data_IF_015447596175
#
_entry.id   IF_015447596175
#
_cell.length_a   1.000
_cell.length_b   1.000
_cell.length_c   1.000
_cell.angle_alpha   90.00
_cell.angle_beta   90.00
_cell.angle_gamma   90.00
#
_symmetry.space_group_name_H-M   'P 1'
#
loop_
_entity.id
_entity.type
_entity.pdbx_description
1 polymer ?
#
# COMPACT_ATOMS: atom_id res chain seq x y z
N UNK A 1 -0.32 4.72 -8.34
CA UNK A 1 -0.56 3.18 -7.29
C UNK A 1 -0.29 2.03 -8.34
N UNK A 2 0.37 0.99 -7.65
CA UNK A 2 0.99 0.01 -8.26
C UNK A 2 0.22 -1.17 -7.29
N UNK A 3 -1.46 -1.88 -7.85
CA UNK A 3 -1.56 -2.38 -7.07
C UNK A 3 -1.61 -4.17 -7.59
N UNK A 4 -1.00 -5.19 -7.04
CA UNK A 4 -0.87 -6.34 -7.75
C UNK A 4 -0.19 -6.48 -9.29
N UNK A 5 0.95 -5.77 -8.94
CA UNK A 5 1.82 -5.17 -10.72
C UNK A 5 0.52 -4.37 -11.68
N UNK A 6 -0.57 -4.22 -11.25
CA UNK A 6 -1.26 -3.25 -12.04
C UNK A 6 -1.48 -1.45 -11.81
N UNK A 7 -0.34 -1.04 -12.78
CA UNK A 7 0.06 0.84 -12.58
C UNK A 7 -1.56 1.56 -13.07
N UNK A 8 -1.98 2.15 -12.09
CA UNK A 8 -2.90 3.06 -12.10
C UNK A 8 -2.56 4.50 -11.14
N UNK A 9 -3.00 5.52 -12.43
CA UNK A 9 -2.64 6.77 -11.90
C UNK A 9 -3.72 7.48 -12.05
N UNK A 10 -3.44 8.66 -11.10
CA UNK A 10 -4.53 9.85 -10.78
C UNK A 10 -5.30 9.11 -9.27
N UNK A 11 -6.31 10.35 -8.92
CA UNK A 11 -6.87 10.41 -7.35
C UNK A 11 -8.31 9.30 -7.97
N UNK A 12 -8.71 9.65 -9.38
CA UNK A 12 -10.21 8.69 -9.32
C UNK A 12 -10.10 7.75 -9.61
N UNK A 13 -9.35 7.57 -10.54
CA UNK A 13 -8.86 5.89 -10.91
C UNK A 13 -8.38 5.07 -9.75
N UNK A 14 -7.70 5.48 -9.03
CA UNK A 14 -7.21 4.96 -7.53
C UNK A 14 -8.21 4.68 -6.89
N UNK A 15 -9.18 5.74 -6.72
CA UNK A 15 -10.49 5.33 -6.18
C UNK A 15 -11.45 4.17 -6.59
N UNK A 16 -11.83 4.50 -8.39
CA UNK A 16 -12.54 3.41 -8.50
C UNK A 16 -11.68 1.72 -8.22
N UNK A 17 -10.59 1.90 -8.63
CA UNK A 17 -9.63 0.55 -8.13
C UNK A 17 -10.02 -0.02 -6.69
N UNK A 18 -9.86 0.94 -5.56
CA UNK A 18 -9.97 0.42 -4.37
C UNK A 18 -11.43 0.35 -4.18
N UNK A 19 -12.37 1.08 -4.44
CA UNK A 19 -14.03 0.73 -5.05
C UNK A 19 -14.14 -0.94 -5.37
N UNK A 20 -13.60 -1.05 -6.60
CA UNK A 20 -13.95 -2.48 -7.28
C UNK A 20 -13.53 -3.36 -6.68
N UNK A 21 -13.04 -3.32 -5.60
CA UNK A 21 -12.41 -4.61 -4.49
C UNK A 21 -13.59 -5.46 -3.87
N UNK A 22 -13.52 -6.40 -4.24
CA UNK A 22 -15.01 -7.34 -4.05
C UNK A 22 -14.79 -7.62 -2.29
N UNK A 23 -13.94 -7.75 -1.33
CA UNK A 23 -14.41 -7.46 -0.01
C UNK A 23 -15.22 -6.89 0.59
N UNK A 24 -15.42 -6.90 1.87
CA UNK A 24 -16.62 -6.54 2.40
C UNK A 24 -15.81 -5.49 3.59
N UNK A 25 -14.98 -6.52 4.76
CA UNK A 25 -14.16 -6.01 5.29
C UNK A 25 -12.63 -6.50 5.31
N UNK A 26 -11.49 -5.41 5.46
CA UNK A 26 -10.35 -5.80 5.06
C UNK A 26 -9.54 -5.47 7.33
N UNK A 27 -9.06 -6.73 7.26
CA UNK A 27 -8.18 -6.31 8.73
C UNK A 27 -6.66 -5.89 8.24
N UNK A 28 -5.88 -5.20 8.77
CA UNK A 28 -4.66 -5.02 8.34
C UNK A 28 -3.63 -5.62 10.23
N UNK A 29 -3.26 -6.15 10.23
CA UNK A 29 -1.97 -6.28 11.50
C UNK A 29 -0.75 -6.23 10.82
N UNK A 30 -0.16 -4.41 11.35
CA UNK A 30 1.19 -3.79 10.83
C UNK A 30 2.31 -5.01 11.37
N UNK A 31 3.42 -5.60 10.83
CA UNK A 31 4.49 -6.17 11.71
C UNK A 31 5.41 -5.17 12.00
N UNK A 32 5.77 -4.66 10.75
CA UNK A 32 7.13 -3.69 10.51
C UNK A 32 6.59 -2.31 9.79
N UNK A 33 7.10 -1.43 10.04
CA UNK A 33 7.22 0.00 9.45
C UNK A 33 8.67 0.25 9.42
N UNK A 34 9.52 0.38 8.03
CA UNK A 34 10.60 1.59 8.17
C UNK A 34 10.33 2.52 7.12
N UNK A 35 11.34 3.82 7.72
CA UNK A 35 10.80 5.12 6.81
C UNK A 35 12.15 5.61 6.58
N UNK A 36 12.46 5.98 5.57
CA UNK A 36 13.68 7.03 5.72
C UNK A 36 13.39 8.08 4.93
N UNK A 37 14.18 9.60 5.14
CA UNK A 37 13.91 11.00 4.44
C UNK A 37 14.26 10.84 2.99
N UNK A 38 13.77 11.58 2.06
CA UNK A 38 14.50 12.05 0.78
C UNK A 38 14.82 13.65 0.56
N UNK A 39 16.23 13.33 -0.26
CA UNK A 39 16.23 14.90 -0.52
C UNK A 39 15.40 16.17 -0.94
N UNK A 40 14.42 15.35 -1.58
CA UNK A 40 13.64 16.56 -2.22
C UNK A 40 12.32 16.76 -0.35
N UNK A 41 12.64 16.49 0.56
CA UNK A 41 11.73 16.56 1.73
C UNK A 41 10.66 15.75 1.73
N UNK A 42 10.76 14.65 1.00
CA UNK A 42 9.59 13.83 0.79
C UNK A 42 10.01 12.55 1.97
N UNK A 43 9.36 11.17 2.18
CA UNK A 43 9.46 10.56 2.96
C UNK A 43 9.70 8.93 2.47
N UNK A 44 10.23 8.39 2.24
CA UNK A 44 10.04 6.67 1.81
C UNK A 44 9.18 5.78 3.11
N UNK A 45 8.42 5.42 2.83
CA UNK A 45 7.67 4.32 3.79
C UNK A 45 7.79 2.44 3.53
N UNK A 46 8.34 2.03 4.41
CA UNK A 46 8.05 0.23 3.84
C UNK A 46 7.21 -0.26 4.92
N UNK A 47 6.21 -0.85 4.59
CA UNK A 47 5.29 -1.37 5.44
C UNK A 47 5.04 -2.85 5.57
N UNK A 48 5.17 -3.86 6.45
CA UNK A 48 5.47 -5.30 6.02
C UNK A 48 3.89 -5.51 7.43
N UNK A 49 3.34 -6.50 6.60
CA UNK A 49 2.27 -7.13 7.66
C UNK A 49 1.60 -8.18 7.18
N UNK A 50 0.42 -8.49 7.99
CA UNK A 50 -0.30 -9.62 7.40
C UNK A 50 -1.93 -8.53 7.19
N UNK A 51 -2.77 -9.13 5.84
CA UNK A 51 -4.12 -8.93 5.75
C UNK A 51 -4.89 -10.07 6.14
N UNK A 52 -6.11 -9.76 6.39
CA UNK A 52 -7.42 -10.64 6.08
C UNK A 52 -8.88 -10.16 5.59
N UNK A 53 -8.98 -10.44 4.44
CA UNK A 53 -10.05 -10.11 3.64
C UNK A 53 -11.36 -11.00 3.94
N UNK A 54 -12.37 -10.34 4.58
CA UNK A 54 -13.30 -10.98 5.16
C UNK A 54 -13.38 -12.40 6.25
N UNK A 55 -13.59 -13.67 5.53
CA UNK A 55 -13.27 -14.92 6.48
C UNK A 55 -11.94 -15.64 5.44
N UNK A 56 -11.44 -15.09 4.37
CA UNK A 56 -10.00 -15.52 3.89
C UNK A 56 -9.07 -15.84 5.30
N UNK A 57 -8.26 -16.65 4.86
CA UNK A 57 -7.12 -16.99 5.46
C UNK A 57 -5.79 -15.15 5.24
N UNK A 58 -5.12 -14.81 6.37
CA UNK A 58 -4.58 -14.28 6.81
C UNK A 58 -3.32 -14.00 6.03
N UNK A 59 -2.94 -13.38 4.90
CA UNK A 59 -2.01 -13.29 4.12
C UNK A 59 -1.04 -12.07 4.29
N UNK A 60 0.57 -12.44 4.02
CA UNK A 60 1.81 -11.41 4.50
C UNK A 60 1.56 -10.40 3.12
N UNK A 61 1.30 -9.14 3.73
CA UNK A 61 1.59 -8.33 2.43
C UNK A 61 2.97 -7.30 2.65
N UNK A 62 3.62 -6.47 1.77
CA UNK A 62 4.35 -5.63 1.39
C UNK A 62 3.56 -4.42 0.72
N UNK A 63 3.80 -3.25 1.45
CA UNK A 63 3.31 -1.62 1.12
C UNK A 63 4.21 -1.28 1.35
N UNK A 64 4.53 -0.12 -0.10
CA UNK A 64 5.75 0.97 -0.20
C UNK A 64 4.88 2.45 -0.18
N UNK A 65 5.10 3.57 0.21
CA UNK A 65 4.65 4.98 -0.07
C UNK A 65 5.65 5.84 0.41
N UNK A 66 5.53 6.42 -1.38
CA UNK A 66 6.37 7.77 -1.38
C UNK A 66 5.39 8.86 -0.60
N UNK A 67 5.88 9.49 0.06
CA UNK A 67 5.18 10.93 0.63
C UNK A 67 5.57 11.95 0.19
N UNK A 68 5.47 13.18 -0.78
CA UNK A 68 5.73 14.12 -0.50
C UNK A 68 5.02 15.38 0.20
N UNK A 69 6.01 16.43 0.42
CA UNK A 69 5.19 17.47 1.16
C UNK A 69 5.02 18.42 0.32
N UNK A 70 3.55 18.88 0.64
CA UNK A 70 2.84 19.45 0.09
C UNK A 70 2.15 20.91 0.83
N UNK A 71 2.16 22.52 1.10
CA UNK A 71 1.69 23.09 1.87
C UNK A 71 2.12 22.50 3.42
N UNK A 72 2.76 22.71 3.84
CA UNK A 72 2.87 21.84 5.56
C UNK A 72 2.20 20.52 5.76
N UNK A 73 1.94 20.05 4.79
CA UNK A 73 1.32 18.48 4.71
C UNK A 73 2.13 16.94 4.00
N UNK A 74 1.76 15.82 3.83
CA UNK A 74 2.22 15.23 2.52
C UNK A 74 0.57 14.36 2.41
N UNK A 75 1.25 13.88 0.56
CA UNK A 75 0.11 13.49 0.38
C UNK A 75 1.21 12.33 -0.41
N UNK A 76 0.30 11.11 -0.84
CA UNK A 76 0.81 9.99 -1.13
C UNK A 76 1.40 10.29 -2.94
N UNK A 77 2.12 10.17 -3.25
CA UNK A 77 2.89 10.35 -4.36
C UNK A 77 3.06 8.81 -5.31
N UNK A 78 3.16 8.02 -4.10
CA UNK A 78 3.68 6.62 -5.05
C UNK A 78 3.21 5.69 -3.95
N UNK A 79 2.55 4.73 -4.39
CA UNK A 79 2.01 3.29 -3.49
C UNK A 79 2.05 2.15 -4.27
N UNK A 80 2.92 1.45 -3.63
CA UNK A 80 2.69 -0.15 -4.40
C UNK A 80 2.53 -1.28 -3.52
N UNK A 81 1.69 -1.90 -3.29
CA UNK A 81 1.36 -3.08 -2.87
C UNK A 81 1.29 -4.61 -3.30
N UNK A 82 2.02 -5.25 -2.81
CA UNK A 82 2.14 -6.87 -2.98
C UNK A 82 1.43 -8.12 -1.76
N UNK A 83 1.06 -9.13 -2.27
CA UNK A 83 0.42 -9.61 -1.75
C UNK A 83 1.78 -10.66 -1.54
N UNK A 84 2.51 -11.23 -0.36
CA UNK A 84 3.89 -11.73 -0.65
C UNK A 84 3.49 -13.40 -0.65
N UNK A 85 2.28 -13.53 -1.43
CA UNK A 85 1.66 -14.80 -1.63
C UNK A 85 2.74 -15.87 -2.90
N UNK A 86 3.91 -15.41 -3.42
CA UNK A 86 4.27 -15.70 -4.75
C UNK A 86 5.21 -16.66 -4.14
N UNK A 87 6.28 -16.89 -3.45
CA UNK A 87 6.88 -17.45 -2.66
C UNK A 87 6.98 -19.22 -2.02
N UNK A 88 5.60 -19.63 -1.69
CA UNK A 88 5.26 -20.74 -1.47
C UNK A 88 5.50 -21.67 -2.02
N UNK A 89 6.46 -21.94 -2.22
CA UNK A 89 7.32 -23.51 -2.03
C UNK A 89 7.49 -24.45 -1.13
#
# INVERSE_FOLDING_TARGET
MTFEGHQIQGAPKILEKVQSLSFQKITRVITTVDSQPTFDGGVLINVLGRLQCDDDPPHAFSQVFFLKANAGTFFVAHDIFRLNIHNSA
#
